data_IF_706092861462
#
_entry.id   IF_706092861462
#
_cell.length_a   1.000
_cell.length_b   1.000
_cell.length_c   1.000
_cell.angle_alpha   90.00
_cell.angle_beta   90.00
_cell.angle_gamma   90.00
#
_symmetry.space_group_name_H-M   'P 1'
#
loop_
_entity.id
_entity.type
_entity.pdbx_description
1 polymer ?
#
# COMPACT_ATOMS: atom_id res chain seq x y z
N UNK A 1 31.44 -52.45 33.48
CA UNK A 1 31.24 -51.50 34.80
C UNK A 1 30.10 -50.85 33.56
N UNK A 2 28.65 -51.12 33.82
CA UNK A 2 27.94 -50.88 32.93
C UNK A 2 26.61 -49.48 33.25
N UNK A 3 27.05 -48.25 32.24
CA UNK A 3 25.76 -47.36 33.06
C UNK A 3 24.53 -47.52 32.00
N UNK A 4 23.86 -47.47 32.32
CA UNK A 4 22.16 -47.34 31.77
C UNK A 4 21.99 -46.16 31.51
N UNK A 5 21.57 -46.17 30.28
CA UNK A 5 20.84 -44.72 30.01
C UNK A 5 19.10 -44.92 30.32
N UNK A 6 18.42 -43.94 30.82
CA UNK A 6 17.03 -44.20 30.99
C UNK A 6 17.01 -43.82 29.91
N UNK A 7 15.90 -43.77 29.15
CA UNK A 7 14.29 -43.12 28.48
C UNK A 7 13.58 -42.92 29.34
N UNK A 8 13.22 -41.26 29.60
CA UNK A 8 11.97 -40.48 29.87
C UNK A 8 11.09 -40.55 29.08
N UNK A 9 9.86 -41.18 28.99
CA UNK A 9 8.39 -40.96 28.10
C UNK A 9 7.74 -39.63 28.58
N UNK A 10 7.80 -38.61 27.45
CA UNK A 10 6.66 -37.75 28.06
C UNK A 10 5.39 -38.27 26.82
N UNK A 11 4.35 -38.27 27.84
CA UNK A 11 3.22 -38.60 27.94
C UNK A 11 2.27 -37.33 26.99
N UNK A 12 1.94 -38.20 26.28
CA UNK A 12 0.67 -37.66 25.20
C UNK A 12 -0.61 -37.35 26.11
N UNK A 13 -1.29 -36.09 25.92
CA UNK A 13 -2.28 -35.64 26.24
C UNK A 13 -3.30 -35.54 25.37
N UNK A 14 -4.56 -36.07 25.35
CA UNK A 14 -5.11 -36.41 24.14
C UNK A 14 -6.06 -35.23 23.84
N UNK A 15 -6.18 -34.12 23.74
CA UNK A 15 -7.27 -32.78 23.78
C UNK A 15 -8.35 -32.63 22.85
N UNK A 16 -10.01 -32.76 22.53
CA UNK A 16 -10.72 -32.77 22.37
C UNK A 16 -10.65 -32.01 20.45
N UNK A 17 -10.41 -32.99 19.78
CA UNK A 17 -11.57 -32.48 18.17
C UNK A 17 -12.49 -31.52 18.70
N UNK A 18 -12.34 -30.73 18.15
CA UNK A 18 -13.08 -29.17 18.15
C UNK A 18 -14.05 -29.98 16.27
N UNK A 19 -14.98 -30.83 16.00
CA UNK A 19 -15.26 -30.19 14.66
C UNK A 19 -16.22 -29.26 14.80
N UNK A 20 -15.47 -28.28 14.53
CA UNK A 20 -16.35 -26.63 13.97
C UNK A 20 -16.97 -26.75 12.31
N UNK A 21 -17.88 -27.15 12.15
CA UNK A 21 -18.59 -26.64 10.92
C UNK A 21 -18.36 -25.61 10.14
N UNK A 22 -17.24 -25.46 9.26
CA UNK A 22 -16.76 -24.45 8.29
C UNK A 22 -17.86 -24.58 7.40
N UNK A 23 -18.96 -24.20 7.91
CA UNK A 23 -20.09 -24.15 6.38
C UNK A 23 -19.25 -23.26 5.48
N UNK A 24 -19.20 -23.50 4.32
CA UNK A 24 -18.61 -22.26 3.27
C UNK A 24 -19.33 -21.48 3.02
N UNK A 25 -18.79 -20.58 3.40
CA UNK A 25 -19.07 -19.53 2.37
C UNK A 25 -17.82 -19.00 1.35
N UNK A 26 -18.00 -19.96 0.04
CA UNK A 26 -17.09 -18.99 -0.65
C UNK A 26 -18.55 -18.22 -1.11
N UNK A 27 -17.98 -16.73 -0.39
CA UNK A 27 -18.03 -15.73 -0.64
C UNK A 27 -17.19 -15.28 -1.62
N UNK A 28 -17.28 -15.43 -2.93
CA UNK A 28 -16.09 -14.50 -3.93
C UNK A 28 -16.52 -12.96 -3.31
N UNK A 29 -15.50 -12.32 -2.65
CA UNK A 29 -15.89 -10.92 -2.13
C UNK A 29 -15.28 -10.80 -3.86
N UNK A 30 -16.23 -9.95 -4.19
CA UNK A 30 -16.02 -9.62 -5.38
C UNK A 30 -15.37 -8.40 -5.01
N UNK A 31 -13.59 -8.61 -5.22
CA UNK A 31 -12.92 -7.44 -5.05
C UNK A 31 -13.00 -6.22 -5.75
N UNK A 32 -13.42 -5.42 -4.45
CA UNK A 32 -14.09 -3.87 -5.03
C UNK A 32 -12.79 -3.10 -5.61
N UNK A 33 -11.68 -3.80 -5.41
CA UNK A 33 -10.58 -3.00 -5.88
C UNK A 33 -10.94 -2.67 -7.79
N UNK A 34 -11.27 -1.30 -7.70
CA UNK A 34 -10.87 -1.19 -9.28
C UNK A 34 -10.08 -1.61 -9.95
N UNK A 35 -10.75 -2.93 -10.70
CA UNK A 35 -9.80 -3.09 -11.73
C UNK A 35 -8.93 -2.35 -13.15
N UNK A 36 -8.13 -2.53 -12.86
CA UNK A 36 -7.39 -1.61 -13.90
C UNK A 36 -8.58 -1.30 -15.15
N UNK A 37 -9.45 0.13 -14.91
CA UNK A 37 -10.32 -0.21 -16.37
C UNK A 37 -9.65 -0.67 -17.77
N UNK A 38 -10.34 -0.94 -19.10
CA UNK A 38 -9.48 -1.75 -20.21
C UNK A 38 -8.87 -0.41 -20.56
N UNK A 39 -7.65 -0.30 -20.97
CA UNK A 39 -6.84 0.98 -21.34
C UNK A 39 -7.37 1.38 -22.07
N UNK A 40 -7.84 0.39 -23.23
CA UNK A 40 -7.85 1.16 -24.80
C UNK A 40 -9.63 -0.35 -24.81
N UNK A 41 -9.87 -0.09 -26.51
CA UNK A 41 -10.84 -1.43 -27.22
C UNK A 41 -9.66 -2.57 -27.18
N UNK A 42 -8.52 -2.96 -26.97
CA UNK A 42 -7.84 -4.07 -27.37
C UNK A 42 -7.83 -4.83 -26.32
N UNK A 43 -7.65 -4.08 -24.87
CA UNK A 43 -7.72 -4.63 -23.47
C UNK A 43 -8.61 -5.38 -22.99
N UNK A 44 -9.41 -6.21 -23.42
CA UNK A 44 -10.58 -6.79 -23.30
C UNK A 44 -10.09 -8.44 -22.67
N UNK A 45 -9.36 -8.56 -21.81
CA UNK A 45 -8.88 -9.67 -20.76
C UNK A 45 -8.65 -9.24 -19.50
N UNK A 46 -8.84 -9.42 -18.44
CA UNK A 46 -7.90 -9.60 -17.72
C UNK A 46 -6.23 -9.95 -17.36
N UNK A 47 -5.33 -9.19 -16.87
CA UNK A 47 -5.10 -8.21 -16.36
C UNK A 47 -5.59 -6.92 -17.28
N UNK A 48 -6.50 -6.46 -16.70
CA UNK A 48 -6.52 -4.65 -17.77
C UNK A 48 -5.36 -3.95 -17.95
N UNK A 49 -4.90 -3.24 -18.33
CA UNK A 49 -3.79 -1.85 -18.15
C UNK A 49 -2.34 -2.52 -18.87
N UNK A 50 -2.50 -3.53 -19.62
CA UNK A 50 -1.58 -4.62 -19.99
C UNK A 50 -1.97 -5.36 -21.64
N UNK A 51 -2.16 -5.17 -22.67
CA UNK A 51 -2.22 -5.85 -23.53
C UNK A 51 -1.25 -7.69 -23.84
N UNK A 52 -1.61 -8.09 -23.87
CA UNK A 52 -0.72 -9.64 -24.14
C UNK A 52 -1.88 -10.53 -24.83
N UNK A 53 -1.22 -11.55 -25.06
CA UNK A 53 -1.44 -13.01 -26.02
C UNK A 53 -3.25 -13.18 -25.17
N UNK A 54 -4.08 -13.39 -23.91
CA UNK A 54 -5.43 -13.26 -23.55
C UNK A 54 -6.16 -12.20 -24.21
N UNK A 55 -5.89 -11.29 -24.54
CA UNK A 55 -6.43 -10.12 -25.04
C UNK A 55 -7.10 -10.54 -26.42
N UNK A 56 -5.58 -11.25 -27.00
CA UNK A 56 -6.03 -12.05 -28.84
C UNK A 56 -7.07 -12.82 -28.54
N UNK A 57 -6.69 -13.16 -27.41
CA UNK A 57 -7.44 -14.95 -27.29
C UNK A 57 -8.98 -14.34 -26.94
N UNK A 58 -9.24 -13.42 -26.59
CA UNK A 58 -10.85 -13.39 -25.89
C UNK A 58 -11.26 -12.39 -26.95
N UNK A 59 -10.92 -12.00 -27.78
CA UNK A 59 -11.29 -10.68 -29.09
C UNK A 59 -11.71 -11.99 -30.01
N UNK A 60 -10.61 -12.65 -30.27
CA UNK A 60 -10.87 -13.54 -31.50
C UNK A 60 -12.07 -14.59 -31.07
N UNK A 61 -11.88 -15.02 -30.13
CA UNK A 61 -12.97 -16.29 -29.27
C UNK A 61 -14.40 -15.25 -29.40
N UNK A 62 -14.64 -13.56 -29.17
CA UNK A 62 -15.69 -13.15 -29.01
C UNK A 62 -15.97 -12.71 -30.50
N UNK A 63 -15.68 -12.45 -31.33
CA UNK A 63 -15.48 -12.07 -32.83
C UNK A 63 -16.35 -12.85 -33.97
N UNK A 64 -15.42 -14.31 -33.03
CA UNK A 64 -16.36 -15.43 -33.66
C UNK A 64 -17.66 -16.14 -33.62
N UNK A 65 -18.01 -15.38 -32.00
CA UNK A 65 -19.24 -16.34 -31.55
C UNK A 65 -20.28 -15.15 -31.61
N UNK A 66 -19.74 -13.43 -32.55
CA UNK A 66 -20.38 -12.64 -32.89
C UNK A 66 -21.06 -12.08 -31.33
N UNK A 67 -19.74 -11.93 -30.28
CA UNK A 67 -20.21 -11.43 -29.14
C UNK A 67 -19.92 -9.92 -29.03
N UNK A 68 -20.69 -8.94 -28.47
CA UNK A 68 -20.96 -7.42 -27.94
C UNK A 68 -19.29 -6.93 -27.97
N UNK A 69 -18.87 -7.75 -27.47
CA UNK A 69 -17.11 -6.86 -27.10
C UNK A 69 -16.35 -7.39 -27.84
N UNK A 70 -16.99 -8.10 -29.16
CA UNK A 70 -15.83 -7.74 -30.54
C UNK A 70 -16.32 -6.90 -31.73
N UNK A 71 -17.46 -5.96 -31.30
CA UNK A 71 -17.92 -5.04 -32.11
C UNK A 71 -17.17 -3.61 -31.29
N UNK A 72 -16.04 -3.32 -32.35
CA UNK A 72 -15.34 -2.13 -31.86
C UNK A 72 -15.49 -1.09 -31.98
N UNK A 73 -16.35 -0.99 -33.45
CA UNK A 73 -17.18 0.37 -34.18
C UNK A 73 -18.36 0.45 -33.24
N UNK A 74 -19.27 -0.58 -32.61
CA UNK A 74 -20.57 -0.57 -32.60
C UNK A 74 -21.30 -0.26 -33.74
N UNK A 75 -21.41 -0.76 -34.58
CA UNK A 75 -22.36 -0.65 -35.65
C UNK A 75 -23.01 -1.66 -36.25
N UNK A 76 -23.07 -2.89 -34.79
CA UNK A 76 -23.73 -4.31 -35.03
C UNK A 76 -23.41 -5.32 -36.04
N UNK A 77 -21.84 -4.85 -36.58
CA UNK A 77 -21.50 -6.21 -37.93
C UNK A 77 -19.98 -5.90 -37.49
N UNK A 78 -20.03 -7.93 -37.29
CA UNK A 78 -18.66 -7.90 -37.06
C UNK A 78 -17.44 -8.50 -38.36
N UNK A 79 -16.83 -7.39 -38.72
CA UNK A 79 -16.25 -7.31 -39.95
C UNK A 79 -15.06 -7.33 -39.78
N UNK A 80 -14.18 -6.45 -40.81
CA UNK A 80 -12.49 -6.39 -40.93
C UNK A 80 -12.63 -4.82 -40.12
N UNK A 81 -13.06 -3.96 -40.46
CA UNK A 81 -13.39 -2.81 -39.07
C UNK A 81 -12.75 -2.87 -37.67
N UNK A 82 -13.77 -3.99 -37.25
CA UNK A 82 -13.13 -4.04 -35.88
C UNK A 82 -11.99 -4.82 -35.35
N UNK A 83 -11.55 -5.61 -36.94
CA UNK A 83 -10.33 -6.35 -36.50
C UNK A 83 -9.15 -5.04 -36.91
N UNK A 84 -9.22 -4.42 -37.31
CA UNK A 84 -8.28 -2.92 -37.88
C UNK A 84 -8.52 -2.59 -36.43
N UNK A 85 -10.03 -2.13 -35.84
CA UNK A 85 -9.58 -1.58 -34.77
C UNK A 85 -8.94 -2.24 -33.84
N UNK A 86 -9.31 -3.20 -33.55
CA UNK A 86 -8.55 -4.19 -32.62
C UNK A 86 -6.43 -4.36 -32.50
N UNK A 87 -6.36 -4.10 -34.06
CA UNK A 87 -4.93 -4.44 -34.21
C UNK A 87 -3.90 -3.14 -34.32
N UNK A 88 -4.72 -1.91 -34.42
CA UNK A 88 -4.54 -0.62 -34.56
C UNK A 88 -4.15 -0.66 -32.94
N UNK A 89 -5.66 -0.56 -31.83
CA UNK A 89 -5.26 -0.45 -30.45
C UNK A 89 -4.28 -0.86 -30.01
N UNK A 90 -3.98 -2.80 -30.52
CA UNK A 90 -3.40 -3.25 -30.03
C UNK A 90 -1.73 -3.06 -30.18
N UNK A 91 -1.69 -2.22 -31.00
CA UNK A 91 -0.39 -1.94 -31.53
C UNK A 91 0.09 -0.12 -30.82
N UNK A 92 -0.98 0.33 -30.68
CA UNK A 92 -0.72 1.46 -29.90
C UNK A 92 -0.52 0.99 -28.52
N UNK A 93 -0.66 0.14 -27.84
CA UNK A 93 -0.24 0.02 -26.90
C UNK A 93 -1.57 0.55 -25.89
N UNK A 94 -1.32 0.01 -24.44
CA UNK A 94 -2.12 1.07 -23.65
C UNK A 94 -1.30 1.90 -23.18
N UNK A 95 -1.74 3.03 -23.22
CA UNK A 95 -0.88 4.31 -22.63
C UNK A 95 -0.21 3.75 -21.56
N UNK A 96 0.94 4.35 -21.10
CA UNK A 96 1.86 4.09 -20.23
C UNK A 96 0.68 4.58 -19.14
N UNK A 97 0.14 3.74 -18.18
CA UNK A 97 -0.39 3.83 -16.92
C UNK A 97 -0.03 5.12 -16.28
N UNK A 98 -0.96 6.45 -15.86
CA UNK A 98 0.18 7.80 -15.10
C UNK A 98 0.71 6.59 -14.03
N UNK A 99 2.20 6.11 -14.43
CA UNK A 99 3.00 5.23 -13.42
C UNK A 99 3.26 6.30 -12.32
N UNK A 100 3.71 7.22 -12.28
CA UNK A 100 4.21 8.28 -11.31
C UNK A 100 2.62 8.87 -10.96
N UNK A 101 2.56 8.76 -9.87
CA UNK A 101 1.38 9.53 -8.53
C UNK A 101 2.75 11.28 -8.95
N UNK A 102 1.45 11.83 -8.58
CA UNK A 102 1.65 13.47 -8.48
C UNK A 102 2.84 13.32 -6.98
N UNK A 103 3.82 14.22 -7.48
CA UNK A 103 4.50 14.66 -5.95
C UNK A 103 3.53 15.11 -5.01
N UNK A 104 3.82 14.70 -3.90
CA UNK A 104 3.73 14.74 -2.83
C UNK A 104 3.89 16.11 -2.48
N UNK A 105 4.86 16.60 -2.61
CA UNK A 105 5.20 18.27 -2.39
C UNK A 105 4.53 19.10 -3.19
N UNK A 106 3.42 18.50 -4.29
CA UNK A 106 2.42 19.60 -5.08
C UNK A 106 1.71 19.81 -4.03
N UNK A 107 1.27 18.77 -3.17
CA UNK A 107 0.18 19.03 -2.00
C UNK A 107 0.20 19.83 -0.60
N UNK A 108 1.51 20.39 -0.74
CA UNK A 108 1.85 21.45 0.69
C UNK A 108 2.71 22.38 -0.10
N UNK A 109 2.17 23.46 0.14
CA UNK A 109 2.37 24.89 -0.02
C UNK A 109 3.72 25.24 0.50
N UNK A 110 4.65 25.56 -0.58
CA UNK A 110 5.97 25.94 0.02
C UNK A 110 6.97 24.97 0.15
N UNK A 111 6.36 23.17 -0.10
CA UNK A 111 7.39 22.58 0.27
C UNK A 111 8.84 22.91 -0.84
N UNK A 112 8.77 23.03 -1.77
CA UNK A 112 9.74 23.61 -2.69
C UNK A 112 11.17 24.31 -1.64
N UNK A 113 10.97 24.83 -0.60
CA UNK A 113 11.40 25.49 0.47
C UNK A 113 11.99 24.90 1.20
N UNK A 114 11.18 23.98 1.62
CA UNK A 114 11.09 23.04 3.02
C UNK A 114 13.14 22.59 3.20
N UNK A 115 13.77 22.69 4.42
CA UNK A 115 15.06 22.30 4.27
C UNK A 115 15.60 20.84 4.45
N UNK A 116 16.62 20.52 3.75
CA UNK A 116 17.05 18.82 3.17
C UNK A 116 16.23 17.91 3.79
N UNK A 117 16.85 18.05 5.21
CA UNK A 117 16.10 16.60 5.80
C UNK A 117 14.12 16.57 5.61
N UNK A 118 13.94 17.17 5.47
CA UNK A 118 12.16 17.55 5.20
C UNK A 118 11.80 17.11 3.49
N UNK A 119 13.18 17.65 2.71
CA UNK A 119 12.89 16.86 1.28
C UNK A 119 12.68 15.40 1.03
N UNK A 120 13.88 15.05 2.13
CA UNK A 120 14.44 13.64 2.15
C UNK A 120 12.88 12.84 2.60
N UNK A 121 12.22 12.96 3.67
CA UNK A 121 10.80 12.89 3.94
C UNK A 121 9.85 12.55 3.13
N UNK A 122 9.87 13.66 2.01
CA UNK A 122 9.06 13.90 0.78
C UNK A 122 9.21 12.84 -0.23
N UNK A 123 10.29 12.21 -0.46
CA UNK A 123 11.28 11.36 -1.13
C UNK A 123 11.26 10.26 -0.55
N UNK A 124 11.17 10.10 0.71
CA UNK A 124 10.66 8.41 1.02
C UNK A 124 9.43 8.28 0.77
N UNK A 125 8.36 9.59 1.01
CA UNK A 125 6.75 9.45 0.87
C UNK A 125 6.12 8.84 -0.64
N UNK A 126 6.89 10.13 -1.60
CA UNK A 126 7.38 9.28 -2.90
C UNK A 126 7.81 8.13 -3.47
N UNK A 127 8.54 7.55 -2.64
CA UNK A 127 8.53 5.99 -3.32
C UNK A 127 7.75 4.95 -2.90
N UNK A 128 7.23 5.47 -1.74
CA UNK A 128 6.30 4.30 -0.63
C UNK A 128 5.23 4.41 -1.41
N UNK A 129 4.73 5.98 -2.23
CA UNK A 129 3.67 6.13 -2.63
C UNK A 129 3.65 5.27 -4.46
N UNK A 130 5.12 5.45 -5.00
CA UNK A 130 5.19 4.91 -6.34
C UNK A 130 5.20 3.80 -6.19
N UNK A 131 6.01 3.01 -5.17
CA UNK A 131 5.94 1.31 -5.30
C UNK A 131 4.40 0.75 -5.03
N UNK A 132 3.68 1.44 -3.93
CA UNK A 132 2.55 0.67 -3.26
C UNK A 132 1.09 1.14 -3.29
N UNK A 133 1.32 2.65 -3.82
CA UNK A 133 0.35 3.55 -3.72
C UNK A 133 -1.20 3.25 -4.90
N UNK A 134 -0.98 1.97 -5.75
CA UNK A 134 -1.76 1.30 -6.37
C UNK A 134 -3.20 0.59 -5.83
N UNK A 135 -2.10 -0.17 -4.81
CA UNK A 135 -2.48 -1.26 -4.08
C UNK A 135 -3.90 -0.75 -3.27
N UNK A 136 -4.45 -1.70 -3.17
CA UNK A 136 -5.54 -1.43 -2.03
C UNK A 136 -4.59 -2.15 -0.63
N UNK A 137 -5.29 -1.98 0.38
CA UNK A 137 -4.60 -2.48 1.53
C UNK A 137 -4.98 -3.90 1.67
N UNK A 138 -5.98 -4.22 1.37
CA UNK A 138 -6.66 -5.61 0.94
C UNK A 138 -5.48 -6.25 0.66
N UNK A 139 -5.21 -6.43 -1.27
CA UNK A 139 -4.79 -6.69 -1.32
C UNK A 139 -3.06 -6.94 -1.21
N UNK A 140 -2.39 -5.56 -0.24
CA UNK A 140 -1.26 -5.26 -0.08
C UNK A 140 -1.12 -6.24 1.14
N UNK A 141 -1.86 -6.09 2.09
CA UNK A 141 -1.65 -6.53 3.43
C UNK A 141 -1.81 -8.24 3.70
N UNK A 142 -2.56 -9.06 2.51
CA UNK A 142 -2.93 -10.54 2.79
C UNK A 142 -1.90 -11.19 1.40
N UNK A 143 -1.18 -10.46 0.87
CA UNK A 143 -0.36 -10.84 -0.67
C UNK A 143 1.21 -11.40 0.26
N UNK A 144 1.90 -11.83 0.02
CA UNK A 144 3.33 -12.30 -0.01
C UNK A 144 4.05 -11.33 -0.81
N UNK A 145 5.32 -11.37 -0.59
CA UNK A 145 6.09 -9.99 -1.55
C UNK A 145 6.58 -11.25 -2.51
N UNK A 146 6.25 -12.34 -3.05
CA UNK A 146 6.65 -13.35 -3.77
C UNK A 146 5.27 -12.86 -5.12
N UNK A 147 4.30 -12.78 -4.08
CA UNK A 147 2.87 -12.74 -5.58
C UNK A 147 3.02 -11.15 -6.05
N UNK A 148 3.47 -10.10 -5.05
CA UNK A 148 3.36 -9.03 -5.74
C UNK A 148 4.90 -8.70 -6.33
N UNK A 149 6.32 -9.58 -6.49
CA UNK A 149 6.95 -9.47 -7.21
C UNK A 149 6.80 -8.61 -8.71
N UNK A 150 6.13 -9.33 -9.70
CA UNK A 150 6.00 -8.94 -10.98
C UNK A 150 5.01 -6.98 -10.91
N UNK A 151 4.30 -6.92 -9.75
CA UNK A 151 3.85 -5.65 -9.47
C UNK A 151 4.69 -4.50 -9.42
N UNK A 152 5.83 -5.24 -8.14
CA UNK A 152 6.87 -4.30 -7.88
C UNK A 152 8.40 -3.95 -8.75
N UNK A 153 8.23 -5.18 -9.75
CA UNK A 153 9.24 -4.88 -10.73
C UNK A 153 8.88 -3.91 -11.89
N UNK A 154 7.83 -3.94 -12.07
CA UNK A 154 6.68 -2.81 -13.41
C UNK A 154 7.35 -1.54 -12.29
N UNK A 155 6.74 -1.32 -11.38
CA UNK A 155 6.81 0.05 -10.34
C UNK A 155 8.55 0.64 -10.80
N UNK A 156 9.38 -0.26 -10.08
CA UNK A 156 10.83 0.07 -9.89
C UNK A 156 11.37 0.09 -11.12
N UNK A 157 11.13 -0.50 -12.51
CA UNK A 157 11.43 0.04 -13.47
C UNK A 157 11.36 1.74 -14.02
N UNK A 158 10.07 1.91 -13.55
CA UNK A 158 9.70 3.43 -13.53
C UNK A 158 10.67 4.60 -12.41
N UNK A 159 11.27 3.92 -11.43
CA UNK A 159 10.95 4.74 -9.60
C UNK A 159 12.01 6.34 -10.33
N UNK A 160 13.50 6.16 -11.35
CA UNK A 160 14.24 7.29 -11.33
C UNK A 160 13.29 8.35 -11.73
N UNK A 161 12.13 7.70 -13.21
CA UNK A 161 11.14 8.92 -13.60
C UNK A 161 10.40 9.57 -12.92
N UNK A 162 9.40 8.78 -12.22
CA UNK A 162 8.78 9.19 -11.33
C UNK A 162 9.19 9.88 -9.99
N UNK A 163 10.25 9.32 -9.52
CA UNK A 163 10.67 10.11 -8.19
C UNK A 163 11.85 10.87 -8.26
N UNK A 164 12.28 12.22 -9.18
CA UNK A 164 13.13 12.53 -9.18
C UNK A 164 13.81 13.39 -8.52
N UNK A 165 14.95 13.15 -8.15
CA UNK A 165 16.21 13.53 -7.18
C UNK A 165 16.40 11.88 -5.90
N UNK A 166 15.61 11.15 -6.48
CA UNK A 166 16.12 9.96 -5.39
C UNK A 166 17.38 9.29 -5.99
N UNK A 167 17.90 9.48 -4.25
CA UNK A 167 19.49 9.14 -4.46
C UNK A 167 19.58 7.22 -4.29
N UNK A 168 18.32 6.46 -4.38
CA UNK A 168 18.33 5.13 -4.28
C UNK A 168 18.26 4.75 -5.51
N UNK A 169 19.61 3.75 -6.08
CA UNK A 169 19.05 2.58 -6.75
C UNK A 169 18.08 1.98 -6.39
N UNK A 170 17.40 1.78 -7.44
CA UNK A 170 15.85 0.26 -8.43
C UNK A 170 16.49 -0.88 -8.00
N UNK A 171 17.55 -1.08 -8.24
CA UNK A 171 18.55 -2.50 -8.25
C UNK A 171 18.20 -3.19 -6.74
N UNK A 172 18.81 -1.79 -5.55
CA UNK A 172 19.44 -2.15 -4.72
C UNK A 172 17.30 -2.93 -3.89
N UNK A 173 16.68 -2.12 -4.06
CA UNK A 173 15.36 -2.34 -3.88
C UNK A 173 14.83 -3.55 -4.38
N UNK A 174 15.06 -3.83 -5.51
CA UNK A 174 14.67 -4.99 -5.74
C UNK A 174 15.24 -6.09 -5.44
N UNK A 175 16.33 -6.00 -5.52
CA UNK A 175 17.68 -7.14 -4.68
C UNK A 175 17.00 -7.60 -3.06
N UNK A 176 17.02 -6.13 -2.25
CA UNK A 176 16.12 -6.63 -1.21
C UNK A 176 14.35 -7.47 -1.09
N UNK A 177 13.22 -6.75 -1.98
CA UNK A 177 12.31 -7.61 -2.38
C UNK A 177 12.70 -9.13 -2.72
N UNK A 178 13.44 -9.31 -3.27
CA UNK A 178 13.44 -10.33 -3.39
C UNK A 178 14.39 -11.70 -2.86
N UNK A 179 14.94 -11.16 -1.80
CA UNK A 179 16.31 -11.87 -0.54
C UNK A 179 14.52 -11.56 0.31
N UNK A 180 13.52 -10.71 0.81
CA UNK A 180 12.73 -10.78 1.23
C UNK A 180 11.57 -11.75 0.92
N UNK A 181 11.06 -11.78 -0.15
CA UNK A 181 10.41 -12.75 -0.65
C UNK A 181 10.81 -14.42 -0.62
N UNK A 182 11.78 -14.13 -0.89
CA UNK A 182 12.58 -16.08 -0.27
C UNK A 182 13.24 -16.69 0.70
N UNK A 183 12.81 -15.36 1.88
CA UNK A 183 13.05 -15.37 3.78
C UNK A 183 11.45 -15.66 3.91
N UNK A 184 10.89 -15.08 3.28
CA UNK A 184 9.54 -14.94 4.30
C UNK A 184 8.48 -15.82 3.87
N UNK A 185 8.88 -16.54 2.35
CA UNK A 185 8.01 -17.39 1.63
C UNK A 185 6.41 -16.78 1.49
N UNK A 186 5.51 -17.65 2.10
CA UNK A 186 4.07 -17.45 1.51
C UNK A 186 3.58 -16.52 2.33
N UNK A 187 4.56 -16.11 3.50
CA UNK A 187 4.00 -15.15 4.99
C UNK A 187 3.16 -13.86 4.20
N UNK A 188 2.11 -13.35 4.47
CA UNK A 188 1.53 -12.35 4.31
C UNK A 188 2.25 -10.61 4.58
N UNK A 189 2.40 -10.06 4.19
CA UNK A 189 3.02 -8.58 4.61
C UNK A 189 2.40 -8.02 5.36
N UNK A 190 0.93 -8.20 5.23
CA UNK A 190 0.49 -7.47 6.80
C UNK A 190 1.21 -8.48 8.09
N UNK A 191 1.27 -9.55 8.10
CA UNK A 191 2.02 -10.65 9.35
C UNK A 191 3.54 -10.07 9.39
N UNK A 192 4.54 -9.55 8.53
CA UNK A 192 5.56 -9.39 8.53
C UNK A 192 5.59 -8.11 8.73
N UNK A 193 4.37 -6.73 8.94
CA UNK A 193 4.38 -5.39 9.32
C UNK A 193 3.67 -5.14 10.76
N UNK A 194 2.90 -6.44 10.73
CA UNK A 194 2.78 -6.50 12.73
C UNK A 194 4.31 -6.77 13.71
N UNK A 195 5.16 -7.39 13.09
CA UNK A 195 6.30 -7.72 14.30
C UNK A 195 6.28 -8.45 15.44
N UNK A 196 7.17 -9.62 15.60
CA UNK A 196 7.09 -9.64 17.23
C UNK A 196 8.23 -10.72 17.58
N UNK A 197 8.07 -11.31 18.72
CA UNK A 197 8.95 -11.85 19.77
C UNK A 197 8.84 -13.37 18.25
N UNK A 198 10.11 -13.25 17.78
CA UNK A 198 10.15 -15.11 17.11
C UNK A 198 10.23 -14.45 15.37
N UNK A 199 9.74 -13.61 15.38
CA UNK A 199 10.25 -13.19 13.64
C UNK A 199 11.26 -13.74 13.54
N UNK A 200 11.73 -14.19 12.11
CA UNK A 200 13.38 -14.85 11.52
C UNK A 200 13.96 -13.29 11.79
N UNK A 201 15.18 -13.10 12.60
CA UNK A 201 15.85 -12.35 12.21
C UNK A 201 16.00 -11.78 10.77
N UNK A 202 16.26 -12.51 9.89
CA UNK A 202 16.51 -12.20 8.38
C UNK A 202 15.66 -11.15 7.89
N UNK A 203 14.11 -11.71 8.11
CA UNK A 203 12.79 -10.78 7.84
C UNK A 203 13.44 -9.11 8.33
N UNK A 204 13.52 -9.41 9.82
CA UNK A 204 13.63 -7.83 10.33
C UNK A 204 14.65 -6.59 9.59
N UNK A 205 15.84 -7.98 9.76
CA UNK A 205 17.13 -7.21 8.86
C UNK A 205 16.43 -5.96 7.84
N UNK A 206 16.27 -6.95 6.51
CA UNK A 206 15.87 -6.62 5.04
C UNK A 206 14.13 -5.70 5.14
N UNK A 207 13.64 -5.65 6.14
CA UNK A 207 12.64 -4.92 6.41
C UNK A 207 13.39 -3.15 6.97
N UNK A 208 14.50 -3.46 8.01
CA UNK A 208 15.22 -2.50 7.96
C UNK A 208 16.20 -1.91 6.82
N UNK A 209 16.70 -2.30 6.23
CA UNK A 209 17.20 -2.34 4.85
C UNK A 209 16.46 -1.61 4.29
N UNK A 210 14.58 -1.82 3.52
CA UNK A 210 13.76 -1.10 2.90
C UNK A 210 13.79 -0.18 3.79
N UNK A 211 13.73 0.66 4.93
CA UNK A 211 13.16 1.69 5.43
C UNK A 211 14.33 2.21 5.72
N UNK A 212 16.11 1.97 5.56
CA UNK A 212 17.24 3.33 5.12
C UNK A 212 17.08 3.58 3.86
N UNK A 213 16.37 2.78 3.00
CA UNK A 213 16.15 3.43 1.53
C UNK A 213 14.92 3.79 1.38
N UNK A 214 14.47 4.98 2.17
CA UNK A 214 13.28 5.46 2.35
C UNK A 214 11.95 4.48 2.09
N UNK A 215 11.69 3.30 2.36
CA UNK A 215 10.20 2.66 2.25
C UNK A 215 9.51 2.96 3.08
N UNK A 216 8.48 3.24 3.32
CA UNK A 216 7.91 3.56 4.32
C UNK A 216 7.27 1.88 4.91
N UNK A 217 8.24 1.35 5.80
CA UNK A 217 8.04 0.47 6.07
C UNK A 217 8.10 0.94 7.97
N UNK A 218 7.07 0.44 8.61
CA UNK A 218 6.63 0.46 10.20
C UNK A 218 8.20 0.16 11.19
N UNK A 219 8.33 1.06 12.25
CA UNK A 219 9.11 0.36 13.44
C UNK A 219 9.30 -0.77 13.90
N UNK A 220 10.29 -1.37 14.40
CA UNK A 220 10.37 -2.57 15.36
C UNK A 220 8.99 -2.23 16.83
N UNK A 221 8.24 -3.11 17.14
CA UNK A 221 7.31 -2.94 17.89
C UNK A 221 7.99 -3.08 19.14
N UNK A 222 7.90 -2.06 19.99
CA UNK A 222 8.94 -2.26 21.01
C UNK A 222 8.50 -2.84 22.28
N UNK A 223 7.17 -3.62 22.44
CA UNK A 223 6.59 -4.61 23.42
C UNK A 223 5.67 -5.75 22.97
N UNK A 224 5.33 -6.63 23.47
CA UNK A 224 3.93 -7.21 23.11
C UNK A 224 2.75 -6.64 22.99
N UNK A 225 2.69 -5.57 23.70
CA UNK A 225 1.18 -4.78 23.92
C UNK A 225 1.01 -4.28 22.52
N UNK A 226 2.10 -3.83 21.96
CA UNK A 226 2.17 -3.08 20.40
C UNK A 226 2.02 -3.96 19.21
N UNK A 227 2.09 -5.02 19.80
CA UNK A 227 2.22 -6.00 18.81
C UNK A 227 0.80 -6.53 18.38
N UNK A 228 -0.14 -7.33 19.85
CA UNK A 228 -1.59 -6.92 19.91
C UNK A 228 -2.19 -6.16 19.46
N UNK A 229 -1.23 -5.17 19.60
CA UNK A 229 -1.85 -3.80 19.06
C UNK A 229 -2.29 -3.98 17.35
N UNK A 230 -1.02 -3.69 17.09
CA UNK A 230 -0.97 -3.79 15.27
C UNK A 230 -1.83 -5.24 14.65
N UNK A 231 -1.58 -6.66 15.50
CA UNK A 231 -2.65 -7.80 15.41
C UNK A 231 -3.82 -7.05 15.04
N UNK A 232 -4.57 -6.45 15.72
CA UNK A 232 -6.18 -6.27 16.05
C UNK A 232 -5.65 -5.00 14.59
N UNK A 233 -5.24 -3.84 14.55
CA UNK A 233 -5.27 -2.94 13.56
C UNK A 233 -5.45 -3.77 12.20
N UNK A 234 -4.21 -4.48 12.12
CA UNK A 234 -4.53 -5.04 10.27
C UNK A 234 -5.65 -6.01 10.48
N UNK A 235 -6.39 -6.16 11.13
CA UNK A 235 -7.72 -6.98 11.02
C UNK A 235 -8.35 -6.22 10.57
N UNK A 236 -8.93 -5.11 11.41
CA UNK A 236 -9.57 -4.10 10.74
C UNK A 236 -9.28 -3.06 9.09
N UNK A 237 -7.92 -2.85 9.35
CA UNK A 237 -7.19 -2.48 8.10
C UNK A 237 -7.75 -3.46 7.21
N UNK A 238 -7.88 -4.65 6.77
CA UNK A 238 -8.57 -5.95 5.94
C UNK A 238 -10.00 -5.51 5.64
N UNK A 239 -10.68 -5.73 7.02
CA UNK A 239 -12.05 -5.70 6.78
C UNK A 239 -12.63 -4.21 6.22
N UNK A 240 -12.38 -3.46 6.82
CA UNK A 240 -12.81 -2.06 7.03
C UNK A 240 -12.68 -0.92 6.21
N UNK A 241 -11.19 -1.22 5.58
CA UNK A 241 -10.33 -0.33 4.73
C UNK A 241 -9.76 -1.04 3.74
N UNK A 242 -9.91 -2.31 3.48
CA UNK A 242 -9.05 -2.81 2.33
C UNK A 242 -8.99 -2.65 0.83
N UNK A 243 -10.07 -1.94 0.69
CA UNK A 243 -10.47 -1.17 -0.62
C UNK A 243 -9.95 0.28 -0.61
N UNK A 244 -9.37 0.62 0.22
CA UNK A 244 -8.51 1.80 0.41
C UNK A 244 -6.98 1.59 -0.44
N UNK A 245 -6.80 2.33 -1.27
CA UNK A 245 -5.62 2.08 -2.35
C UNK A 245 -4.42 3.01 -1.06
N UNK A 246 -3.23 2.78 -1.06
CA UNK A 246 -2.07 3.02 -0.23
C UNK A 246 -1.81 4.40 -0.68
N UNK A 247 -1.95 5.01 -1.89
CA UNK A 247 -2.25 6.57 -2.54
C UNK A 247 -3.15 7.01 -1.94
N UNK A 248 -4.39 6.58 -1.88
CA UNK A 248 -5.22 7.31 -1.42
C UNK A 248 -5.57 8.33 -0.04
N UNK A 249 -4.32 7.88 0.91
CA UNK A 249 -4.09 8.34 2.11
C UNK A 249 -3.19 9.58 1.97
N UNK A 250 -2.70 10.15 0.80
CA UNK A 250 -2.32 11.17 0.75
C UNK A 250 -2.87 11.87 -0.09
N UNK A 251 -3.61 11.70 -1.26
CA UNK A 251 -4.54 12.59 -2.26
C UNK A 251 -5.91 12.54 -2.27
N UNK A 252 -6.88 11.38 -1.56
CA UNK A 252 -8.34 11.91 -1.02
C UNK A 252 -8.51 12.93 -0.05
N UNK A 253 -9.78 13.17 0.46
CA UNK A 253 -10.02 14.04 1.34
C UNK A 253 -10.73 13.47 2.07
N UNK A 254 -10.67 13.66 3.53
CA UNK A 254 -11.67 12.85 4.17
C UNK A 254 -12.79 13.06 4.26
N UNK A 255 -13.79 12.97 3.41
CA UNK A 255 -15.26 13.45 2.92
C UNK A 255 -14.75 12.12 1.35
N UNK A 256 -13.98 11.77 0.77
CA UNK A 256 -14.08 11.02 -0.15
C UNK A 256 -13.87 9.48 0.59
N UNK A 257 -13.96 9.44 2.13
CA UNK A 257 -13.77 7.84 2.60
C UNK A 257 -14.45 7.93 3.63
N UNK A 258 -15.17 6.55 3.56
CA UNK A 258 -16.01 6.53 4.73
C UNK A 258 -15.52 6.61 5.79
N UNK A 259 -16.48 6.77 6.81
CA UNK A 259 -16.30 6.62 8.65
C UNK A 259 -15.76 5.99 9.08
N UNK A 260 -16.29 4.81 8.52
CA UNK A 260 -15.61 3.09 8.86
C UNK A 260 -14.15 2.96 8.27
N UNK A 261 -14.01 3.02 7.06
CA UNK A 261 -12.51 3.09 6.34
C UNK A 261 -11.45 3.75 7.25
N UNK A 262 -11.96 5.46 7.57
CA UNK A 262 -11.11 6.29 8.11
C UNK A 262 -10.77 6.05 9.74
N UNK A 263 -11.87 5.09 10.06
CA UNK A 263 -11.55 4.82 11.71
C UNK A 263 -10.41 3.51 11.67
N UNK A 264 -10.61 2.61 10.60
CA UNK A 264 -9.95 1.51 10.69
C UNK A 264 -8.45 1.99 10.29
N UNK A 265 -8.21 3.46 9.31
CA UNK A 265 -6.76 3.68 8.90
C UNK A 265 -6.45 4.55 10.54
N UNK A 266 -7.28 5.04 10.78
CA UNK A 266 -6.45 5.84 11.95
C UNK A 266 -6.28 4.65 13.46
N UNK A 267 -6.51 3.73 13.61
CA UNK A 267 -6.48 2.59 14.71
C UNK A 267 -4.75 2.09 13.76
N UNK A 268 -4.88 1.64 12.28
CA UNK A 268 -3.55 1.20 11.50
C UNK A 268 -2.22 2.35 12.41
N UNK A 269 -2.55 3.51 12.18
CA UNK A 269 -1.90 4.92 12.58
C UNK A 269 -1.66 4.77 14.05
N UNK A 270 -3.01 4.76 14.85
CA UNK A 270 -1.96 4.84 16.54
C UNK A 270 -1.25 3.33 17.05
N UNK A 271 -1.58 2.42 16.01
CA UNK A 271 -0.84 1.18 16.58
C UNK A 271 0.44 1.41 15.89
N UNK A 272 0.98 1.94 14.95
CA UNK A 272 2.40 1.95 14.30
C UNK A 272 2.47 0.95 13.38
N UNK A 273 1.15 0.49 12.92
CA UNK A 273 0.78 -0.89 11.90
C UNK A 273 1.47 -0.06 10.16
N UNK A 274 0.74 1.29 10.53
CA UNK A 274 1.17 2.03 8.96
C UNK A 274 2.35 3.10 9.57
N UNK A 275 3.24 3.20 8.63
CA UNK A 275 4.64 3.35 8.91
C UNK A 275 4.63 4.69 9.58
N UNK A 276 5.41 5.12 10.49
CA UNK A 276 4.67 6.51 11.64
C UNK A 276 5.88 7.46 10.05
N UNK A 277 6.53 7.16 9.65
CA UNK A 277 7.26 8.03 8.88
C UNK A 277 5.85 8.31 7.72
N UNK A 278 4.83 8.07 7.31
CA UNK A 278 3.76 8.44 6.60
C UNK A 278 3.15 9.90 7.25
N UNK A 279 3.44 9.95 8.68
CA UNK A 279 2.71 10.68 9.28
C UNK A 279 3.45 11.61 9.94
N UNK A 280 4.67 11.96 9.88
CA UNK A 280 5.96 12.51 10.98
C UNK A 280 5.85 13.41 10.00
N UNK A 281 5.32 13.72 8.55
CA UNK A 281 5.12 15.39 7.98
C UNK A 281 4.25 16.11 8.94
N UNK A 282 3.23 15.58 9.99
CA UNK A 282 2.60 16.48 10.54
C UNK A 282 3.57 17.40 11.07
N UNK A 283 3.53 18.87 9.77
CA UNK A 283 4.01 19.91 10.56
C UNK A 283 2.65 20.33 11.83
N UNK A 284 2.94 19.94 12.69
CA UNK A 284 2.00 20.49 14.00
C UNK A 284 2.72 21.27 14.93
N UNK A 285 2.85 22.39 14.70
CA UNK A 285 3.83 23.33 15.93
C UNK A 285 2.62 23.92 16.55
N UNK A 286 2.53 24.15 17.73
CA UNK A 286 2.29 25.68 18.40
C UNK A 286 3.89 25.57 19.01
N UNK A 287 3.58 26.96 19.15
CA UNK A 287 4.58 27.64 20.01
C UNK A 287 5.99 26.88 19.84
N UNK A 288 6.67 27.83 18.60
CA UNK A 288 8.33 27.96 18.25
C UNK A 288 9.28 27.17 17.91
N UNK A 289 8.95 26.23 17.48
CA UNK A 289 9.87 24.65 17.28
C UNK A 289 11.42 24.94 17.82
N UNK A 290 11.40 24.08 18.64
CA UNK A 290 13.32 24.34 19.44
C UNK A 290 13.99 23.60 18.37
N UNK A 291 15.30 23.81 18.36
CA UNK A 291 16.31 23.60 17.21
C UNK A 291 16.23 21.74 17.33
N UNK A 292 15.19 21.01 17.85
CA UNK A 292 15.49 19.70 17.87
C UNK A 292 13.97 19.12 17.27
N UNK A 293 14.40 18.09 15.82
CA UNK A 293 13.10 17.77 15.36
C UNK A 293 12.86 16.38 16.44
N UNK A 294 11.23 16.30 16.61
CA UNK A 294 10.87 15.08 17.53
C UNK A 294 10.51 15.38 18.75
N UNK A 295 10.27 16.98 19.48
CA UNK A 295 10.11 17.35 20.80
C UNK A 295 8.43 17.77 21.37
N UNK A 296 8.33 18.34 19.80
CA UNK A 296 6.84 18.91 19.69
C UNK A 296 5.71 17.66 20.15
N UNK A 297 4.91 18.45 21.20
CA UNK A 297 4.04 17.51 22.00
C UNK A 297 2.33 18.09 21.31
N UNK A 298 1.30 17.10 20.67
CA UNK A 298 0.62 17.58 20.43
C UNK A 298 -0.32 18.24 22.25
N UNK A 299 -0.95 19.23 21.63
CA UNK A 299 -1.79 20.10 22.52
C UNK A 299 -3.19 19.12 23.45
N UNK A 300 -3.48 18.27 22.77
CA UNK A 300 -4.64 17.00 23.30
C UNK A 300 -4.45 15.75 22.52
N UNK A 301 -4.01 14.66 22.91
CA UNK A 301 -4.38 13.52 22.04
C UNK A 301 -5.19 13.15 20.80
N UNK A 302 -6.41 14.37 20.66
CA UNK A 302 -7.66 14.33 19.94
C UNK A 302 -7.39 15.51 19.23
N UNK A 303 -6.30 16.24 19.37
CA UNK A 303 -6.10 17.46 18.65
C UNK A 303 -5.24 17.56 17.51
N UNK A 304 -5.25 17.83 16.13
CA UNK A 304 -4.10 17.81 15.00
C UNK A 304 -3.98 19.31 14.98
N UNK A 305 -2.86 19.67 14.80
CA UNK A 305 -2.71 21.58 14.99
C UNK A 305 -3.16 22.35 14.02
N UNK A 306 -3.63 23.29 13.78
CA UNK A 306 -3.58 24.99 13.34
C UNK A 306 -1.90 25.24 13.39
N UNK A 307 -1.30 25.66 12.01
CA UNK A 307 -0.57 26.40 12.26
C UNK A 307 -0.72 27.91 11.86
N UNK A 308 -0.10 29.08 12.40
CA UNK A 308 0.03 30.64 12.06
C UNK A 308 1.17 30.29 10.60
N UNK A 309 1.20 31.45 9.82
CA UNK A 309 2.29 31.57 9.19
C UNK A 309 3.70 31.47 9.61
N UNK A 310 4.74 30.93 8.47
CA UNK A 310 5.18 30.69 7.59
C UNK A 310 4.82 29.11 7.29
N UNK A 311 4.98 28.03 7.92
CA UNK A 311 5.15 27.03 7.90
C UNK A 311 3.57 26.59 7.76
N UNK A 312 3.19 25.84 6.60
CA UNK A 312 1.98 25.23 6.05
C UNK A 312 1.77 23.68 6.15
N UNK A 313 1.35 23.09 7.21
CA UNK A 313 1.34 21.43 7.47
C UNK A 313 0.65 20.68 6.19
N UNK A 314 1.38 19.46 5.80
CA UNK A 314 0.53 17.97 5.06
C UNK A 314 -0.77 17.68 5.94
N UNK A 315 -2.14 17.92 5.73
CA UNK A 315 -2.89 17.13 6.32
C UNK A 315 -3.30 15.82 5.04
N UNK A 316 -2.66 14.81 6.12
CA UNK A 316 -3.05 13.79 5.01
C UNK A 316 -4.52 12.95 5.38
N UNK A 317 -5.21 11.81 4.93
CA UNK A 317 -6.34 11.54 5.58
C UNK A 317 -6.72 11.12 6.98
N UNK A 318 -5.69 10.94 7.15
CA UNK A 318 -5.16 10.59 8.73
C UNK A 318 -5.18 11.69 9.52
N UNK A 319 -5.24 12.92 9.39
CA UNK A 319 -4.81 14.24 9.98
C UNK A 319 -6.02 14.70 10.20
N UNK A 320 -6.68 15.18 11.29
CA UNK A 320 -8.24 15.08 11.91
C UNK A 320 -8.06 17.00 11.06
N UNK A 321 -9.32 16.98 10.48
CA UNK A 321 -9.48 18.61 9.68
C UNK A 321 -9.46 19.99 11.04
N UNK A 322 -8.54 20.41 10.82
CA UNK A 322 -7.98 21.52 11.28
C UNK A 322 -9.26 22.71 11.57
N UNK A 323 -10.12 22.46 12.49
CA UNK A 323 -10.73 23.02 12.91
C UNK A 323 -10.26 24.81 12.65
N UNK A 324 -10.27 25.46 12.08
CA UNK A 324 -10.07 26.69 12.49
C UNK A 324 -10.95 27.39 13.25
N UNK A 325 -10.75 27.06 14.56
CA UNK A 325 -11.61 28.59 15.07
C UNK A 325 -11.43 29.46 15.19
N UNK A 326 -12.82 30.67 14.24
CA UNK A 326 -13.02 31.28 14.17
C UNK A 326 -13.43 31.61 15.47
N UNK A 327 -12.59 32.27 16.76
CA UNK A 327 -12.86 32.64 17.98
C UNK A 327 -12.45 34.22 17.63
N UNK A 328 -12.78 34.78 17.14
CA UNK A 328 -12.92 36.25 17.13
C UNK A 328 -13.98 36.44 18.71
N UNK A 329 -12.74 36.10 19.51
CA UNK A 329 -12.79 37.10 20.90
C UNK A 329 -12.09 38.74 21.47
N UNK A 330 -12.74 39.45 21.69
CA UNK A 330 -12.68 40.54 22.01
C UNK A 330 -11.00 41.28 22.33
#
# INVERSE_FOLDING_TARGET
MAHAVGLSFCRRSVGALVVGAVAGLSGAVADAGVDPAPCNSADVAEPFGVLDLSDIGVFVLAFVQQAPAADLNQDGIFDLNDINLFVTSFKEGCPPIDLCFPDIRTTVEGADFDPAPIQQNYDAVNRTIHLFGPLPFGQLLTSSVGELMPFFNNRLGTLDQCVPGNDVDPAQIALILEQLSFVAGPMPIGQMLVFGPGMDPAIVALLGDLRDLGIGVPDEPVDPTQVLQRQAALALLIADAGSVRVADLFFKTHNMVSAVEMAALMEGKSSGLLASGWCDNDRCCDQGGGPIPGTDRCLDERQWCNLPPPSRAFCSIASDPCTGGGGDAP
#
